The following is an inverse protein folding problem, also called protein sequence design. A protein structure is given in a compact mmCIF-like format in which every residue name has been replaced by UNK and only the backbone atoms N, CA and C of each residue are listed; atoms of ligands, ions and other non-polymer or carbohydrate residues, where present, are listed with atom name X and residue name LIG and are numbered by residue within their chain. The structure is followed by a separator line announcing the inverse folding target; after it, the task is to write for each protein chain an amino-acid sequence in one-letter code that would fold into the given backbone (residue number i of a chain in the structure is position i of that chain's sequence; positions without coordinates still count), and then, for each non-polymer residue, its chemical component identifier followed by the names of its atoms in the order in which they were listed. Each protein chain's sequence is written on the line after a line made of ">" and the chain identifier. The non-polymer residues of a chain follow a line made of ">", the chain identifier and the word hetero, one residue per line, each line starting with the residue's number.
data_IF_728851035724
#
_entry.id   IF_728851035724
#
_cell.length_a   1.000
_cell.length_b   1.000
_cell.length_c   1.000
_cell.angle_alpha   90.00
_cell.angle_beta   90.00
_cell.angle_gamma   90.00
#
_symmetry.space_group_name_H-M   'P 1'
#
loop_
_entity.id
_entity.type
_entity.pdbx_description
1 polymer ?
#
# COMPACT_ATOMS: atom_id res chain seq x y z
N UNK A 1 16.07 -16.30 1.46
CA UNK A 1 15.28 -16.90 2.39
C UNK A 1 13.85 -15.76 2.36
N UNK A 2 12.75 -16.74 2.35
CA UNK A 2 11.19 -15.63 2.39
C UNK A 2 11.02 -15.74 3.78
N UNK A 3 10.30 -14.71 4.61
CA UNK A 3 9.82 -14.02 5.88
C UNK A 3 8.85 -13.55 5.62
N UNK A 4 7.67 -14.38 6.65
CA UNK A 4 6.47 -13.94 6.46
C UNK A 4 6.14 -13.36 8.01
N UNK A 5 5.41 -11.72 7.84
CA UNK A 5 5.38 -11.51 9.12
C UNK A 5 3.96 -10.80 8.95
N UNK A 6 2.88 -11.28 10.42
CA UNK A 6 1.74 -10.77 10.36
C UNK A 6 1.61 -10.30 11.57
N UNK A 7 1.16 -9.15 11.30
CA UNK A 7 0.86 -7.77 12.63
C UNK A 7 -0.69 -7.63 12.91
N UNK A 8 -0.92 -7.88 14.07
CA UNK A 8 -2.00 -7.38 14.56
C UNK A 8 -2.03 -5.56 14.43
N UNK A 9 -3.37 -4.89 14.29
CA UNK A 9 -3.35 -3.49 14.71
C UNK A 9 -2.34 -2.36 14.87
N UNK A 10 -1.42 -1.66 15.20
CA UNK A 10 -0.41 -0.95 15.12
C UNK A 10 -0.54 0.24 15.45
N UNK A 11 -0.08 1.49 15.89
CA UNK A 11 0.05 2.81 15.77
C UNK A 11 0.83 2.96 14.47
N UNK A 12 0.63 4.19 14.35
CA UNK A 12 1.09 4.67 12.53
C UNK A 12 2.90 4.77 12.64
N UNK A 13 2.67 5.22 14.08
CA UNK A 13 4.44 5.73 14.47
C UNK A 13 5.25 4.63 14.04
N UNK A 14 4.81 3.56 14.96
CA UNK A 14 5.23 1.90 14.65
C UNK A 14 5.46 1.17 13.79
N UNK A 15 4.29 1.40 12.57
CA UNK A 15 4.01 1.15 11.67
C UNK A 15 5.17 1.82 10.69
N UNK A 16 5.54 2.22 10.74
CA UNK A 16 6.67 3.12 9.66
C UNK A 16 7.69 2.89 9.77
N UNK A 17 8.11 2.94 11.81
CA UNK A 17 9.47 2.68 12.04
C UNK A 17 9.82 1.22 12.12
N UNK A 18 8.90 0.05 11.95
CA UNK A 18 9.01 -1.07 11.60
C UNK A 18 9.44 -0.99 10.41
N UNK A 19 8.50 -0.85 9.02
CA UNK A 19 9.11 -0.99 8.18
C UNK A 19 10.10 -0.69 7.19
N UNK A 20 10.62 1.04 8.39
CA UNK A 20 12.00 1.15 8.07
C UNK A 20 12.84 0.56 8.50
N UNK A 21 12.83 0.00 9.56
CA UNK A 21 13.91 -0.68 10.19
C UNK A 21 13.77 -2.51 9.27
N UNK A 22 13.13 -2.98 8.97
CA UNK A 22 13.02 -3.79 8.17
C UNK A 22 14.28 -3.66 6.87
N UNK A 23 13.68 -2.67 6.71
CA UNK A 23 14.61 -2.17 4.94
C UNK A 23 15.85 -1.93 5.44
N UNK A 24 16.34 -1.36 6.64
CA UNK A 24 17.83 -1.67 7.14
C UNK A 24 18.06 -2.81 7.60
N UNK A 25 17.84 -3.58 7.84
CA UNK A 25 18.18 -5.01 7.91
C UNK A 25 18.27 -5.73 7.06
N UNK A 26 17.75 -5.55 6.24
CA UNK A 26 17.36 -6.30 4.56
C UNK A 26 18.64 -5.63 3.96
N UNK A 27 18.85 -4.42 3.70
CA UNK A 27 20.15 -3.44 3.12
C UNK A 27 21.25 -3.74 3.61
N UNK A 28 21.36 -4.13 5.31
CA UNK A 28 22.47 -4.15 5.53
C UNK A 28 22.71 -5.93 5.37
N UNK A 29 22.44 -6.80 5.09
CA UNK A 29 22.19 -8.22 5.14
C UNK A 29 23.65 -8.75 3.85
N UNK A 30 24.03 -9.49 4.05
CA UNK A 30 25.33 -10.35 3.06
C UNK A 30 24.46 -11.44 2.03
N UNK A 31 22.93 -11.72 3.14
CA UNK A 31 22.43 -13.20 2.62
C UNK A 31 21.04 -12.04 1.45
N UNK A 32 20.69 -13.09 0.75
CA UNK A 32 19.62 -12.59 -0.21
C UNK A 32 18.13 -13.17 0.88
N UNK A 33 17.24 -11.86 0.72
CA UNK A 33 16.17 -11.73 1.91
C UNK A 33 15.49 -11.16 1.32
N UNK A 34 13.77 -11.80 1.20
CA UNK A 34 13.05 -11.15 0.96
C UNK A 34 12.29 -11.20 2.52
N UNK A 35 11.38 -10.58 2.59
CA UNK A 35 10.52 -10.03 4.39
C UNK A 35 8.89 -9.58 3.43
N UNK A 36 7.76 -10.27 3.75
CA UNK A 36 6.44 -9.85 3.20
C UNK A 36 5.61 -9.87 4.57
N UNK A 37 5.00 -8.31 5.32
CA UNK A 37 4.44 -8.39 5.83
C UNK A 37 3.11 -7.58 5.72
N UNK A 38 1.77 -8.18 6.70
CA UNK A 38 0.60 -7.51 6.61
C UNK A 38 0.39 -7.10 7.63
N UNK A 39 0.01 -6.03 7.78
CA UNK A 39 -0.46 -5.45 9.30
C UNK A 39 -1.81 -4.57 9.17
N UNK A 40 -2.51 -3.68 10.10
CA UNK A 40 -3.34 -3.27 10.72
C UNK A 40 -2.95 -1.88 10.99
N UNK A 41 -4.17 -0.90 11.47
CA UNK A 41 -4.09 0.30 12.31
C UNK A 41 -4.80 0.72 13.54
N UNK A 42 -4.09 0.71 14.78
CA UNK A 42 -5.34 1.04 15.90
C UNK A 42 -6.23 2.13 15.33
N UNK A 43 -6.03 2.91 14.61
CA UNK A 43 -7.01 4.23 14.08
C UNK A 43 -6.62 4.52 13.11
N UNK A 44 -7.20 5.61 12.61
CA UNK A 44 -7.45 6.36 11.08
C UNK A 44 -6.55 7.04 11.17
N UNK A 45 -4.98 7.01 10.19
CA UNK A 45 -4.41 7.61 9.95
C UNK A 45 -3.70 8.21 8.18
N UNK A 46 -3.34 8.86 8.61
CA UNK A 46 -2.81 9.47 7.39
C UNK A 46 -1.31 9.32 6.96
N UNK A 47 -0.84 8.33 6.15
CA UNK A 47 0.55 8.32 6.04
C UNK A 47 1.14 9.43 4.83
N UNK A 48 2.00 10.16 4.85
CA UNK A 48 2.93 11.42 4.03
C UNK A 48 4.07 10.72 3.43
N UNK A 49 4.06 11.08 2.12
CA UNK A 49 5.35 10.56 1.46
C UNK A 49 6.49 11.29 2.10
N UNK A 50 7.09 10.54 1.72
CA UNK A 50 8.62 11.62 2.76
C UNK A 50 8.69 12.67 2.48
N UNK A 51 8.93 13.32 1.26
CA UNK A 51 8.88 14.77 0.64
C UNK A 51 7.89 15.67 0.75
N UNK A 52 6.44 15.10 1.55
CA UNK A 52 5.46 15.94 1.58
C UNK A 52 5.68 16.75 3.11
N UNK A 53 4.90 17.83 3.23
CA UNK A 53 4.72 19.21 4.03
C UNK A 53 3.62 19.02 4.86
N UNK A 54 3.60 18.56 5.65
CA UNK A 54 2.35 18.56 6.95
C UNK A 54 1.08 19.27 6.18
N UNK A 55 1.38 20.51 6.53
CA UNK A 55 0.63 21.42 6.50
C UNK A 55 -0.16 21.74 5.01
N UNK A 56 0.90 21.66 4.14
CA UNK A 56 0.49 21.68 2.53
C UNK A 56 -0.33 19.99 2.04
N UNK A 57 0.02 19.13 2.71
CA UNK A 57 -0.90 18.17 2.01
C UNK A 57 -1.94 17.70 3.02
N UNK A 58 -2.41 17.42 4.36
CA UNK A 58 -3.42 17.39 4.78
C UNK A 58 -4.03 18.63 5.76
N UNK A 59 -5.45 18.54 6.74
CA UNK A 59 -6.21 19.39 7.07
C UNK A 59 -5.38 19.44 8.64
N UNK A 60 -4.59 19.67 9.10
CA UNK A 60 -4.08 19.06 10.44
C UNK A 60 -4.92 19.17 11.72
N UNK A 61 -6.12 20.17 11.75
CA UNK A 61 -7.09 20.90 12.42
C UNK A 61 -7.88 19.61 12.27
N UNK A 62 -8.39 19.45 11.20
CA UNK A 62 -9.56 18.09 10.86
C UNK A 62 -8.80 16.71 11.27
N UNK A 63 -7.82 16.82 11.22
CA UNK A 63 -7.12 15.65 11.99
C UNK A 63 -7.40 15.49 13.44
N UNK A 64 -6.41 16.28 13.97
CA UNK A 64 -6.68 16.37 15.71
C UNK A 64 -8.38 16.31 15.92
N UNK A 65 -9.15 17.31 15.20
CA UNK A 65 -10.74 17.23 16.35
C UNK A 65 -10.89 15.63 15.97
N UNK A 66 -10.95 15.11 14.85
CA UNK A 66 -11.79 13.49 14.41
C UNK A 66 -10.81 12.67 14.66
N UNK A 67 -9.58 12.55 15.55
CA UNK A 67 -8.85 11.58 16.45
C UNK A 67 -7.87 10.76 14.87
N UNK A 68 -7.43 11.59 14.00
CA UNK A 68 -7.10 10.82 12.69
C UNK A 68 -5.23 11.07 13.12
N UNK A 69 -4.68 9.68 12.99
CA UNK A 69 -2.99 10.29 13.05
C UNK A 69 -2.34 10.56 12.00
N UNK A 70 -1.09 11.18 12.04
CA UNK A 70 -0.66 11.40 10.80
C UNK A 70 0.83 11.28 10.79
N UNK A 71 1.16 10.53 9.75
CA UNK A 71 3.02 10.13 9.70
C UNK A 71 3.53 10.46 8.59
N UNK A 72 4.43 10.54 9.03
CA UNK A 72 5.79 10.03 7.51
C UNK A 72 5.93 8.95 6.72
N UNK A 73 5.48 8.36 5.73
CA UNK A 73 6.30 6.91 5.55
C UNK A 73 7.85 7.16 5.07
N UNK A 74 8.85 6.13 5.16
CA UNK A 74 10.18 6.00 4.18
C UNK A 74 9.92 6.14 2.80
N UNK A 75 8.80 6.07 2.07
CA UNK A 75 8.65 6.09 0.71
C UNK A 75 8.24 6.78 0.51
N UNK A 76 7.85 7.78 -1.06
CA UNK A 76 7.69 8.63 -1.49
C UNK A 76 5.83 8.57 -1.64
N UNK A 77 5.99 9.42 -3.15
CA UNK A 77 4.32 9.19 -3.53
C UNK A 77 3.32 10.23 -2.36
N UNK A 78 2.26 10.65 -2.72
CA UNK A 78 1.12 11.61 -2.05
C UNK A 78 0.43 10.75 -0.60
N UNK A 79 -0.47 11.56 -0.31
CA UNK A 79 -0.77 11.63 1.38
C UNK A 79 -1.91 9.86 0.86
N UNK A 80 -1.42 8.69 2.08
CA UNK A 80 -2.98 7.83 2.07
C UNK A 80 -4.01 7.59 3.51
N UNK A 81 -4.99 7.81 3.19
CA UNK A 81 -5.81 7.42 4.66
C UNK A 81 -6.22 5.75 4.60
N UNK A 82 -4.93 5.18 5.92
CA UNK A 82 -5.02 4.03 6.62
C UNK A 82 -6.50 3.84 7.19
N UNK A 83 -7.51 3.29 6.84
CA UNK A 83 -8.48 3.02 7.80
C UNK A 83 -9.02 1.72 7.81
N UNK A 84 -10.30 1.39 7.53
CA UNK A 84 -10.66 -0.15 6.85
C UNK A 84 -9.85 -0.94 6.14
N UNK A 85 -8.79 -1.40 6.50
CA UNK A 85 -7.86 -2.43 5.51
C UNK A 85 -7.08 -3.13 5.86
N UNK A 86 -6.59 -3.92 5.08
CA UNK A 86 -5.19 -4.36 5.13
C UNK A 86 -4.14 -4.11 4.50
N UNK A 87 -2.75 -3.46 5.47
CA UNK A 87 -1.68 -2.76 4.67
C UNK A 87 -0.79 -4.09 4.57
N UNK A 88 -0.29 -4.06 3.23
CA UNK A 88 1.03 -4.78 2.99
C UNK A 88 2.50 -4.19 3.05
N UNK A 89 3.60 -4.74 3.24
CA UNK A 89 5.24 -4.48 3.01
C UNK A 89 5.67 -5.63 2.23
N UNK A 90 6.63 -5.59 1.00
CA UNK A 90 7.40 -6.38 0.63
C UNK A 90 8.98 -5.52 0.54
N UNK A 91 9.87 -6.45 1.57
CA UNK A 91 10.92 -5.95 1.58
C UNK A 91 12.16 -6.82 0.92
N UNK A 92 12.77 -6.26 0.08
CA UNK A 92 13.89 -7.37 -0.47
C UNK A 92 15.03 -6.74 -0.75
N UNK A 93 15.94 -7.85 -1.04
CA UNK A 93 17.51 -7.33 -1.38
C UNK A 93 18.13 -8.42 -2.77
N UNK A 94 16.79 -9.66 -2.97
CA UNK A 94 16.82 -10.48 -3.76
C UNK A 94 16.23 -10.10 -5.39
N UNK A 95 17.42 -9.85 -6.32
CA UNK A 95 16.70 -9.13 -7.13
C UNK A 95 16.82 -10.14 -8.73
N UNK A 96 16.77 -11.82 -7.86
CA UNK A 96 16.68 -13.32 -8.54
C UNK A 96 15.08 -12.86 -8.68
N UNK A 97 14.28 -12.98 -7.92
CA UNK A 97 13.19 -12.42 -7.70
C UNK A 97 12.05 -11.30 -8.29
N UNK A 98 13.12 -10.51 -8.28
CA UNK A 98 12.18 -9.13 -8.49
C UNK A 98 12.76 -8.29 -9.23
N UNK A 99 13.99 -8.59 -9.81
CA UNK A 99 14.82 -8.12 -10.78
C UNK A 99 15.53 -6.74 -10.40
N UNK A 100 16.64 -5.73 -11.28
CA UNK A 100 17.13 -4.44 -10.97
C UNK A 100 16.44 -2.75 -11.17
N UNK A 101 14.94 -3.21 -11.24
CA UNK A 101 14.10 -1.61 -11.61
C UNK A 101 13.77 -1.53 -10.98
N UNK A 102 13.16 -0.38 -10.44
CA UNK A 102 11.73 -0.04 -9.49
C UNK A 102 10.75 -0.42 -10.12
N UNK A 103 10.52 -0.45 -12.13
CA UNK A 103 9.44 -0.93 -12.00
C UNK A 103 9.07 -2.23 -12.23
N UNK A 104 10.50 -3.28 -12.45
CA UNK A 104 10.26 -4.69 -12.28
C UNK A 104 9.81 -5.27 -10.86
N UNK A 105 10.20 -4.12 -9.91
CA UNK A 105 9.81 -4.66 -8.71
C UNK A 105 8.65 -4.50 -8.23
N UNK A 106 7.80 -3.14 -8.97
CA UNK A 106 6.60 -2.65 -8.70
C UNK A 106 5.66 -3.70 -9.46
N UNK A 107 5.74 -4.30 -11.06
CA UNK A 107 5.23 -5.11 -11.41
C UNK A 107 4.55 -6.29 -11.31
N UNK A 108 6.19 -7.48 -10.06
CA UNK A 108 6.15 -8.37 -9.70
C UNK A 108 5.43 -8.58 -8.24
N UNK A 109 5.82 -7.60 -7.39
CA UNK A 109 4.22 -7.45 -6.15
C UNK A 109 3.12 -7.36 -6.95
N UNK A 110 2.86 -6.10 -7.50
CA UNK A 110 1.74 -6.46 -8.33
C UNK A 110 1.14 -6.99 -8.46
N UNK A 111 1.76 -8.04 -9.31
CA UNK A 111 0.78 -9.25 -10.02
C UNK A 111 0.87 -10.30 -9.15
N UNK A 112 1.77 -10.82 -7.73
CA UNK A 112 1.20 -11.33 -7.16
C UNK A 112 -0.24 -10.75 -5.94
N UNK A 113 0.09 -9.52 -5.98
CA UNK A 113 -1.15 -8.97 -5.47
C UNK A 113 -2.58 -9.12 -5.99
N UNK A 114 -2.59 -9.05 -7.46
CA UNK A 114 -3.39 -9.72 -8.70
C UNK A 114 -4.09 -10.99 -9.01
N UNK A 115 -3.28 -11.95 -8.22
CA UNK A 115 -3.38 -13.53 -8.17
C UNK A 115 -3.82 -13.16 -6.60
N UNK A 116 -3.92 -13.06 -5.29
CA UNK A 116 -4.60 -12.95 -4.38
C UNK A 116 -5.71 -12.41 -4.35
N UNK A 117 -6.36 -10.85 -5.14
CA UNK A 117 -7.32 -10.32 -5.18
C UNK A 117 -8.23 -11.37 -6.52
N UNK A 118 -7.75 -12.18 -7.07
CA UNK A 118 -8.66 -13.28 -8.10
C UNK A 118 -8.74 -14.51 -7.13
N UNK A 119 -8.17 -14.78 -6.53
CA UNK A 119 -7.84 -16.02 -5.19
C UNK A 119 -9.49 -15.82 -4.43
N UNK A 120 -10.05 -14.43 -4.27
CA UNK A 120 -11.18 -13.97 -3.73
C UNK A 120 -12.13 -13.68 -4.56
N UNK A 121 -11.89 -13.92 -5.78
CA UNK A 121 -13.14 -13.63 -6.42
C UNK A 121 -13.23 -12.60 -7.07
N UNK A 122 -12.23 -11.60 -6.79
CA UNK A 122 -12.28 -10.20 -7.24
C UNK A 122 -11.47 -9.99 -8.72
N UNK A 123 -12.22 -9.46 -9.61
CA UNK A 123 -11.81 -9.43 -11.08
C UNK A 123 -10.60 -7.91 -10.97
N UNK A 124 -10.11 -8.40 -10.19
CA UNK A 124 -8.44 -7.54 -10.34
C UNK A 124 -7.55 -7.70 -11.69
N UNK A 125 -7.16 -6.48 -12.02
CA UNK A 125 -6.53 -6.28 -13.25
C UNK A 125 -5.38 -5.24 -12.97
N UNK A 126 -4.19 -5.52 -13.65
CA UNK A 126 -2.79 -4.80 -13.61
C UNK A 126 -3.60 -3.44 -14.79
N UNK A 127 -3.38 -2.29 -14.46
CA UNK A 127 -3.45 -1.30 -15.35
C UNK A 127 -2.48 -1.37 -16.56
N UNK A 128 -2.67 -1.26 -18.35
CA UNK A 128 -1.52 -1.13 -18.85
C UNK A 128 -1.08 -0.29 -18.73
N UNK A 129 0.08 -0.10 -19.32
CA UNK A 129 0.97 1.46 -19.26
C UNK A 129 0.76 2.51 -19.97
N UNK A 130 -0.46 2.74 -19.75
CA UNK A 130 -1.18 4.42 -20.75
C UNK A 130 -0.45 5.67 -19.85
N UNK A 131 0.64 6.03 -20.31
CA UNK A 131 0.55 7.64 -19.80
C UNK A 131 -0.33 8.02 -20.22
N UNK A 132 -1.23 8.72 -19.99
CA UNK A 132 -1.90 9.95 -20.00
C UNK A 132 -1.91 10.61 -18.57
N UNK A 133 -1.07 11.35 -17.86
CA UNK A 133 -0.62 12.36 -16.96
C UNK A 133 -1.72 13.35 -17.39
N UNK A 134 -3.04 13.40 -16.82
CA UNK A 134 -4.01 14.66 -17.02
C UNK A 134 -3.50 15.71 -15.14
N UNK A 135 -2.81 16.30 -15.78
CA UNK A 135 -2.02 17.58 -14.48
C UNK A 135 -3.74 17.60 -13.89
N UNK A 136 -3.80 17.49 -12.45
CA UNK A 136 -4.83 17.77 -11.59
C UNK A 136 -4.35 19.33 -11.30
N UNK A 137 -4.75 20.49 -11.70
CA UNK A 137 -4.22 21.46 -11.86
C UNK A 137 -5.03 22.30 -10.58
N UNK A 138 -5.01 22.09 -9.32
CA UNK A 138 -5.76 23.05 -8.71
C UNK A 138 -5.14 23.57 -7.15
N UNK A 139 -3.85 23.93 -7.27
CA UNK A 139 -2.88 24.45 -5.98
C UNK A 139 -2.78 23.35 -4.34
N UNK A 140 -3.19 21.97 -4.45
CA UNK A 140 -2.72 21.24 -4.09
C UNK A 140 -2.10 19.72 -4.13
N UNK A 141 -1.49 18.95 -3.54
CA UNK A 141 -1.04 17.14 -4.21
C UNK A 141 -2.58 16.63 -3.90
N UNK A 142 -2.90 16.23 -5.14
CA UNK A 142 -3.73 15.43 -4.66
C UNK A 142 -3.47 14.30 -4.25
N UNK A 143 -4.53 13.28 -3.44
CA UNK A 143 -3.97 11.83 -2.93
C UNK A 143 -3.48 11.15 -3.52
N UNK A 144 -2.77 9.72 -3.24
CA UNK A 144 -2.05 8.67 -3.82
C UNK A 144 -3.25 7.85 -4.89
N UNK A 145 -4.39 8.08 -4.51
CA UNK A 145 -5.29 7.13 -5.25
C UNK A 145 -5.78 7.94 -6.22
N UNK A 146 -5.64 9.16 -6.41
CA UNK A 146 -5.54 10.07 -7.94
C UNK A 146 -4.41 10.46 -8.63
N UNK A 147 -3.65 9.85 -8.43
CA UNK A 147 -1.96 10.04 -8.72
C UNK A 147 -1.58 8.64 -9.78
N UNK A 148 -1.82 8.77 -11.53
CA UNK A 148 -1.84 7.31 -12.53
C UNK A 148 -0.09 6.88 -12.01
N UNK A 149 -0.27 5.66 -11.51
CA UNK A 149 1.33 4.98 -11.65
C UNK A 149 0.91 3.64 -12.96
N UNK A 150 2.36 3.42 -12.96
CA UNK A 150 2.36 1.93 -13.76
C UNK A 150 2.30 0.77 -13.11
N UNK A 151 1.24 -0.24 -13.62
CA UNK A 151 0.87 -1.49 -12.73
C UNK A 151 0.10 -1.27 -11.73
N UNK A 152 -0.83 -0.28 -12.14
CA UNK A 152 -1.57 -0.59 -10.78
C UNK A 152 -2.60 -1.09 -10.92
N UNK A 153 -2.96 -1.96 -9.93
CA UNK A 153 -3.99 -2.97 -9.09
C UNK A 153 -5.79 -2.07 -9.56
N UNK A 154 -6.48 -2.66 -10.67
CA UNK A 154 -7.67 -1.98 -11.30
C UNK A 154 -8.45 -3.14 -10.56
N UNK A 155 -10.31 -2.56 -10.59
CA UNK A 155 -11.10 -3.22 -11.19
C UNK A 155 -12.66 -2.25 -11.19
N UNK A 156 -13.14 -2.54 -12.80
CA UNK A 156 -13.74 -1.86 -12.81
C UNK A 156 -13.59 -0.68 -13.32
N UNK A 157 -12.15 -0.23 -13.75
CA UNK A 157 -11.68 1.12 -13.84
C UNK A 157 -11.56 2.19 -12.98
N UNK A 158 -11.31 1.73 -11.39
CA UNK A 158 -11.07 2.12 -10.10
C UNK A 158 -9.75 1.10 -9.20
N UNK A 159 -8.99 1.74 -8.82
CA UNK A 159 -8.35 1.15 -8.17
C UNK A 159 -8.09 0.79 -6.75
N UNK A 160 -7.86 -0.34 -6.84
CA UNK A 160 -8.03 -0.56 -5.33
C UNK A 160 -6.93 -1.36 -4.12
N UNK A 161 -5.57 -0.79 -4.76
CA UNK A 161 -4.32 -0.72 -3.99
C UNK A 161 -3.49 0.73 -4.13
N UNK A 162 -3.26 1.21 -3.12
CA UNK A 162 -2.35 2.49 -3.37
C UNK A 162 -1.04 2.21 -2.98
N UNK A 163 -0.45 1.70 -3.74
CA UNK A 163 1.54 0.87 -3.45
C UNK A 163 2.59 2.78 -3.66
N UNK A 164 3.21 2.11 -2.77
CA UNK A 164 4.65 3.16 -2.82
C UNK A 164 5.63 2.85 -2.91
N UNK A 165 7.12 2.99 -3.51
CA UNK A 165 8.35 2.37 -3.28
C UNK A 165 9.38 3.01 -3.00
N UNK A 166 10.61 2.66 -1.96
CA UNK A 166 11.66 3.15 -2.08
C UNK A 166 12.83 2.26 -2.14
N UNK A 167 13.76 2.66 -2.92
CA UNK A 167 15.07 1.74 -3.41
C UNK A 167 16.55 2.43 -2.60
N UNK A 168 17.27 1.57 -1.86
CA UNK A 168 18.35 1.76 -1.30
C UNK A 168 19.33 0.61 -1.49
N UNK A 169 20.43 1.57 -2.32
CA UNK A 169 21.52 0.34 -2.52
C UNK A 169 21.30 -0.66 -3.68
N UNK A 170 21.09 -1.97 -3.02
CA UNK A 170 20.38 -2.86 -3.81
C UNK A 170 19.12 -3.70 -3.30
N UNK A 171 18.00 -3.06 -2.15
CA UNK A 171 17.15 -3.32 -1.49
C UNK A 171 16.50 -2.38 -2.06
N UNK A 172 14.84 -3.24 -1.64
CA UNK A 172 13.57 -2.31 -1.70
C UNK A 172 12.46 -2.52 -0.90
N UNK A 173 11.98 -1.54 -0.71
CA UNK A 173 10.88 -1.41 0.43
C UNK A 173 9.66 -0.80 -0.53
N UNK A 174 8.65 -2.17 -1.04
CA UNK A 174 7.43 -1.66 -1.66
C UNK A 174 5.93 -1.92 -0.90
N UNK A 175 5.28 -0.69 -0.47
CA UNK A 175 4.24 -1.28 0.76
C UNK A 175 2.65 -0.32 0.28
N UNK A 176 1.93 -0.88 0.34
CA UNK A 176 0.50 0.12 0.11
C UNK A 176 -0.56 -0.21 0.95
N UNK A 177 -1.49 0.34 0.55
CA UNK A 177 -2.95 0.38 1.21
C UNK A 177 -3.41 -0.73 0.82
N UNK A 178 -4.55 -1.57 1.03
CA UNK A 178 -5.82 -2.84 0.14
C UNK A 178 -6.78 -2.22 1.04
N UNK A 179 -7.76 -1.48 0.80
CA UNK A 179 -8.80 -1.13 1.36
C UNK A 179 -9.83 -2.08 1.37
N UNK A 180 -10.66 -2.30 1.85
CA UNK A 180 -11.46 -3.09 1.95
C UNK A 180 -12.77 -2.46 2.03
N UNK A 181 -13.13 -1.13 2.47
CA UNK A 181 -13.96 -0.03 2.65
C UNK A 181 -13.25 1.23 2.07
N UNK A 182 -13.88 2.07 1.66
CA UNK A 182 -12.94 3.41 1.16
C UNK A 182 -13.70 4.52 2.33
N UNK A 183 -13.41 5.27 2.73
CA UNK A 183 -14.09 6.55 3.70
C UNK A 183 -13.77 7.72 2.51
N UNK A 184 -14.01 7.67 1.58
CA UNK A 184 -13.75 8.92 0.56
C UNK A 184 -13.44 10.44 1.21
N UNK A 185 -14.87 10.61 2.13
CA UNK A 185 -15.11 11.37 2.71
C UNK A 185 -14.37 12.09 3.69
N UNK A 186 -14.08 11.23 4.68
CA UNK A 186 -12.94 11.83 5.33
C UNK A 186 -11.54 12.11 4.92
N UNK A 187 -11.27 10.97 3.39
CA UNK A 187 -9.66 11.52 2.56
C UNK A 187 -10.06 12.68 1.74
N UNK A 188 -10.91 13.27 1.57
CA UNK A 188 -11.19 14.47 0.76
C UNK A 188 -10.91 15.50 1.73
N UNK A 189 -11.73 15.47 2.94
CA UNK A 189 -11.41 16.60 4.07
C UNK A 189 -10.30 16.59 4.41
N UNK A 190 -9.78 15.26 4.66
CA UNK A 190 -7.71 15.48 5.37
C UNK A 190 -7.09 16.20 4.15
N UNK A 191 -7.68 16.12 2.90
CA UNK A 191 -6.72 16.45 1.78
C UNK A 191 -6.81 17.47 1.20
N UNK A 192 -8.24 18.42 1.64
CA UNK A 192 -8.42 19.63 1.10
C UNK A 192 -9.02 20.04 -0.43
N UNK A 193 -10.05 18.35 -0.48
CA UNK A 193 -10.49 18.15 -1.91
C UNK A 193 -11.56 18.86 -2.07
N UNK A 194 -11.87 19.73 -2.75
CA UNK A 194 -13.78 20.37 -2.71
C UNK A 194 -14.79 19.08 -1.90
N UNK A 195 -14.48 17.78 -2.97
CA UNK A 195 -15.91 16.97 -2.78
C UNK A 195 -15.12 15.67 -2.65
N UNK A 196 -15.89 14.59 -2.50
CA UNK A 196 -15.34 13.29 -2.72
C UNK A 196 -15.39 12.20 -4.00
N UNK A 197 -16.54 13.13 -5.12
CA UNK A 197 -16.42 12.94 -6.44
C UNK A 197 -15.29 12.19 -7.27
N UNK A 198 -14.14 13.19 -6.98
CA UNK A 198 -13.04 12.62 -7.52
C UNK A 198 -12.85 10.92 -7.17
N UNK A 199 -12.72 11.04 -6.01
CA UNK A 199 -12.23 9.50 -4.97
C UNK A 199 -13.33 8.34 -5.53
N UNK A 200 -14.34 8.63 -5.46
CA UNK A 200 -15.73 8.06 -5.62
C UNK A 200 -15.65 6.90 -7.40
N UNK A 201 -15.09 8.04 -8.17
CA UNK A 201 -14.44 7.73 -9.46
C UNK A 201 -13.36 6.59 -10.12
N UNK A 202 -12.17 7.47 -9.20
CA UNK A 202 -10.80 6.71 -9.02
C UNK A 202 -10.68 5.64 -8.10
N UNK A 203 -11.46 5.38 -6.86
CA UNK A 203 -10.94 3.77 -5.99
C UNK A 203 -12.16 3.56 -5.87
N UNK A 204 -11.63 2.23 -5.04
CA UNK A 204 -12.65 1.34 -4.58
C UNK A 204 -11.86 0.40 -3.22
N UNK A 205 -13.11 0.20 -2.31
CA UNK A 205 -13.12 -0.90 -1.89
C UNK A 205 -12.80 -2.19 -2.21
N UNK A 206 -12.64 -3.42 -1.30
CA UNK A 206 -12.39 -4.51 -1.89
C UNK A 206 -13.56 -5.19 -1.95
N UNK A 207 -14.66 -5.19 -0.83
CA UNK A 207 -15.91 -5.11 -0.13
C UNK A 207 -17.14 -4.78 -1.11
N UNK A 208 -16.60 -3.73 -1.98
CA UNK A 208 -17.72 -3.80 -3.08
C UNK A 208 -17.89 -3.94 -4.58
N UNK A 209 -16.57 -5.77 -4.10
CA UNK A 209 -16.78 -6.38 -5.43
C UNK A 209 -17.11 -7.92 -4.51
N UNK A 210 -17.31 -8.11 -3.55
CA UNK A 210 -17.69 -9.34 -2.84
C UNK A 210 -18.87 -9.69 -2.48
N UNK A 211 -19.55 -10.38 -2.47
CA UNK A 211 -21.07 -10.79 -1.73
C UNK A 211 -21.37 -10.28 -0.43
N UNK A 212 -20.32 -10.74 0.55
CA UNK A 212 -19.92 -10.07 2.02
C UNK A 212 -18.64 -9.75 1.98
N UNK A 213 -18.46 -8.75 3.21
CA UNK A 213 -17.30 -8.09 4.13
C UNK A 213 -15.92 -9.19 3.76
N UNK A 214 -14.97 -9.26 3.24
CA UNK A 214 -14.05 -10.09 3.70
C UNK A 214 -13.33 -10.03 5.09
N UNK A 215 -12.87 -10.80 5.86
CA UNK A 215 -12.10 -10.74 6.88
C UNK A 215 -10.62 -10.60 7.24
N UNK A 216 -10.05 -9.67 7.40
CA UNK A 216 -8.52 -9.55 7.52
C UNK A 216 -7.54 -10.98 7.25
N UNK A 217 -8.26 -12.16 8.05
CA UNK A 217 -7.74 -13.49 8.08
C UNK A 217 -8.14 -13.77 6.55
N UNK A 218 -9.30 -13.86 5.78
CA UNK A 218 -8.96 -14.55 4.70
C UNK A 218 -8.54 -13.46 3.63
N UNK A 219 -8.05 -12.21 3.83
CA UNK A 219 -7.47 -11.46 2.88
C UNK A 219 -5.96 -11.98 3.21
N UNK A 220 -5.13 -12.08 4.59
CA UNK A 220 -4.34 -12.18 4.47
C UNK A 220 -3.63 -13.49 4.21
N UNK A 221 -4.94 -14.53 4.39
CA UNK A 221 -4.97 -16.12 3.64
C UNK A 221 -4.61 -16.20 2.34
N UNK A 222 -5.40 -15.44 1.55
CA UNK A 222 -5.47 -15.24 0.59
C UNK A 222 -3.97 -14.89 -0.70
N UNK A 223 -3.61 -13.84 0.45
CA UNK A 223 -2.40 -12.98 -0.20
C UNK A 223 -1.15 -13.56 -0.02
N UNK A 224 -1.14 -14.62 1.41
CA UNK A 224 0.00 -15.19 1.64
C UNK A 224 0.37 -16.44 0.21
N UNK A 225 -0.79 -16.91 0.14
CA UNK A 225 -1.09 -17.95 -0.72
C UNK A 225 -0.56 -17.61 -2.28
N UNK A 226 -1.26 -16.00 -2.69
CA UNK A 226 -1.18 -15.72 -3.61
C UNK A 226 0.88 -15.21 -3.76
N UNK A 227 1.53 -14.92 -3.09
CA UNK A 227 2.64 -14.86 -3.05
C UNK A 227 3.45 -16.13 -2.79
N UNK A 228 3.34 -16.69 -2.53
CA UNK A 228 3.59 -18.54 -2.47
C UNK A 228 3.51 -19.25 -3.91
N UNK A 229 2.44 -18.85 -3.94
CA UNK A 229 2.44 -19.78 -5.34
C UNK A 229 3.00 -18.87 -7.09
N UNK A 230 2.76 -17.55 -6.64
CA UNK A 230 3.53 -16.86 -7.73
C UNK A 230 4.69 -16.37 -7.96
N UNK A 231 5.59 -17.01 -6.61
CA UNK A 231 6.88 -16.76 -7.06
C UNK A 231 7.40 -18.34 -6.31
N UNK A 232 6.59 -19.36 -6.41
CA UNK A 232 7.11 -20.66 -6.59
C UNK A 232 8.22 -20.69 -4.68
N UNK A 233 7.76 -20.29 -3.41
CA UNK A 233 8.05 -20.19 -2.65
C UNK A 233 7.86 -20.87 -1.04
N UNK A 234 8.60 -20.98 -0.15
CA UNK A 234 7.81 -21.52 1.08
C UNK A 234 8.19 -20.33 1.82
N UNK A 235 7.46 -19.77 2.63
CA UNK A 235 7.67 -18.85 4.06
C UNK A 235 7.89 -19.30 5.03
N UNK A 236 8.90 -18.98 5.81
CA UNK A 236 9.02 -19.01 7.21
C UNK A 236 8.59 -17.61 8.03
N UNK A 237 7.52 -18.54 8.94
CA UNK A 237 7.22 -17.29 9.82
C UNK A 237 7.91 -16.70 10.96
N UNK A 238 8.07 -15.46 10.91
CA UNK A 238 8.58 -14.39 11.94
C UNK A 238 7.70 -13.80 12.75
N UNK A 239 7.74 -13.69 13.79
CA UNK A 239 6.91 -12.84 14.61
C UNK A 239 7.92 -11.44 14.94
N UNK A 240 6.98 -10.35 14.93
CA UNK A 240 7.47 -8.94 15.40
C UNK A 240 7.98 -8.95 16.47
N UNK A 241 9.27 -9.19 16.59
CA UNK A 241 9.78 -8.29 18.10
C UNK A 241 9.92 -6.79 18.57
#
# INVERSE_FOLDING_TARGET
>A
MWELIIDGPIDGISNMAIDAALLDEVDSSSDLRTIVRFYGWVRPTVSLGRNQTIDKAVDTEYCIANGIGVVHRPTGGRAVLHDDELTYAVISNDSSFFGDTIYGNYKRVSEALCLGYTRLGVPAVLAPDTRKTTPVSNGGDPPCFLSPARYELMVGGRKIVGSAQRRVRRSFLQHGSMPITCNREVLARVTRLPDASPLEREMAGVAEFLPERPTIEELTGSFTRAFQDYFCIEFRIRNSD
#
